data_IF_120599309420
#
_entry.id   IF_120599309420
#
_cell.length_a   1.000
_cell.length_b   1.000
_cell.length_c   1.000
_cell.angle_alpha   90.00
_cell.angle_beta   90.00
_cell.angle_gamma   90.00
#
_symmetry.space_group_name_H-M   'P 1'
#
loop_
_entity.id
_entity.type
_entity.pdbx_description
1 polymer ?
#
# COMPACT_ATOMS: atom_id res chain seq x y z
N UNK A 1 -10.61 -6.20 -1.10
CA UNK A 1 -11.03 -5.21 -1.90
C UNK A 1 -12.27 -4.72 -2.22
N UNK A 2 -12.67 -5.73 -2.66
CA UNK A 2 -14.28 -4.80 -3.39
C UNK A 2 -15.00 -4.62 -2.03
N UNK A 3 -15.01 -5.98 -0.59
CA UNK A 3 -15.55 -5.41 0.23
C UNK A 3 -15.41 -3.96 0.88
N UNK A 4 -14.35 -3.95 0.74
CA UNK A 4 -13.74 -2.76 1.60
C UNK A 4 -14.24 -1.18 0.91
N UNK A 5 -14.12 -1.54 -0.83
CA UNK A 5 -14.93 -0.17 -1.76
C UNK A 5 -15.81 -0.21 -1.41
N UNK A 6 -16.95 -1.53 -1.43
CA UNK A 6 -18.42 -0.71 -0.92
C UNK A 6 -18.25 -0.66 0.21
N UNK A 7 -17.86 -0.90 1.48
CA UNK A 7 -17.70 -0.41 2.70
C UNK A 7 -18.02 1.18 2.55
N UNK A 8 -17.02 1.72 2.34
CA UNK A 8 -16.38 3.36 1.91
C UNK A 8 -17.72 3.87 1.80
N UNK A 9 -18.69 3.28 0.84
CA UNK A 9 -19.54 3.94 0.25
C UNK A 9 -19.43 5.34 -0.32
N UNK A 10 -18.16 5.65 -0.48
CA UNK A 10 -17.51 7.14 -0.93
C UNK A 10 -18.25 6.72 -3.03
N UNK A 11 -18.79 7.90 -3.32
CA UNK A 11 -18.87 7.95 -4.75
C UNK A 11 -17.25 7.69 -5.70
N UNK A 12 -18.04 7.20 -6.54
CA UNK A 12 -16.50 6.47 -7.30
C UNK A 12 -15.51 5.77 -6.61
N UNK A 13 -15.31 5.35 -5.21
CA UNK A 13 -14.37 3.93 -4.70
C UNK A 13 -14.92 3.09 -5.41
N UNK A 14 -13.51 2.34 -5.85
CA UNK A 14 -13.46 1.11 -6.31
C UNK A 14 -12.59 0.20 -5.63
N UNK A 15 -12.22 -1.26 -6.16
CA UNK A 15 -11.05 -1.95 -5.85
C UNK A 15 -9.95 -1.06 -6.29
N UNK A 16 -8.83 -1.34 -5.81
CA UNK A 16 -7.53 -0.68 -6.62
C UNK A 16 -7.17 -1.91 -7.69
N UNK A 17 -7.03 -1.87 -8.80
CA UNK A 17 -5.95 -2.58 -9.71
C UNK A 17 -4.82 -2.65 -9.74
N UNK A 18 -3.96 -1.40 -8.74
CA UNK A 18 -3.08 -1.59 -9.06
C UNK A 18 -2.11 -0.58 -7.72
N UNK A 19 -1.02 -0.24 -7.58
CA UNK A 19 -0.48 0.05 -6.70
C UNK A 19 0.05 1.33 -7.08
N UNK A 20 -0.63 1.94 -8.12
CA UNK A 20 -0.86 3.45 -8.45
C UNK A 20 -2.59 3.72 -8.72
N UNK A 21 -3.19 5.13 -8.51
CA UNK A 21 -4.61 4.98 -9.45
C UNK A 21 -5.08 4.49 -10.54
N UNK A 22 -5.96 4.13 -10.72
CA UNK A 22 -6.14 4.16 -12.47
C UNK A 22 -6.43 5.52 -13.30
N UNK A 23 -6.23 5.80 -14.50
CA UNK A 23 -6.47 6.97 -15.24
C UNK A 23 -5.49 8.05 -14.72
N UNK A 24 -4.07 7.48 -14.34
CA UNK A 24 -3.03 8.02 -14.29
C UNK A 24 -1.83 7.63 -15.42
N UNK A 25 -1.06 8.39 -15.78
CA UNK A 25 -0.16 7.86 -16.90
C UNK A 25 0.83 6.99 -16.40
N UNK A 26 0.80 5.84 -17.21
CA UNK A 26 1.56 4.65 -16.42
C UNK A 26 0.88 3.53 -15.57
N UNK A 27 -0.09 3.99 -15.68
CA UNK A 27 -0.98 3.03 -14.69
C UNK A 27 -1.09 1.54 -15.51
N UNK A 28 -0.64 0.49 -14.73
CA UNK A 28 -0.80 -0.71 -14.84
C UNK A 28 -1.62 -1.55 -14.33
N UNK A 29 -2.81 -1.93 -15.09
CA UNK A 29 -3.96 -3.07 -14.91
C UNK A 29 -2.95 -4.18 -14.12
N UNK A 30 -4.04 -4.52 -13.24
CA UNK A 30 -3.39 -6.32 -12.77
C UNK A 30 -2.09 -6.21 -12.57
N UNK A 31 -0.93 -5.79 -12.23
CA UNK A 31 0.30 -6.09 -12.18
C UNK A 31 0.84 -7.23 -11.21
N UNK A 32 -0.05 -8.14 -10.69
CA UNK A 32 0.20 -9.54 -10.18
C UNK A 32 -0.74 -9.11 -8.73
N UNK A 33 -1.79 -8.62 -8.99
CA UNK A 33 -2.16 -8.27 -6.96
C UNK A 33 -2.63 -9.92 -6.52
N UNK A 34 -2.43 -9.90 -5.50
CA UNK A 34 -2.47 -11.11 -4.34
C UNK A 34 -4.18 -11.37 -4.48
N UNK A 35 -4.87 -12.68 -4.92
CA UNK A 35 -6.11 -12.63 -4.22
C UNK A 35 -6.32 -12.61 -2.59
N UNK A 36 -7.36 -12.61 -2.38
CA UNK A 36 -7.48 -13.14 -0.63
C UNK A 36 -7.78 -14.09 -0.65
N UNK A 37 -6.90 -15.00 -0.08
CA UNK A 37 -6.67 -16.27 -0.05
C UNK A 37 -6.76 -16.58 2.01
N UNK A 38 -7.10 -16.47 2.71
CA UNK A 38 -6.61 -16.57 4.04
C UNK A 38 -6.28 -18.36 4.41
N UNK A 39 -7.03 -19.17 4.07
CA UNK A 39 -6.52 -20.28 4.16
C UNK A 39 -4.85 -20.51 3.72
N UNK A 40 -4.16 -20.06 2.64
CA UNK A 40 -3.16 -19.57 2.49
C UNK A 40 -2.29 -19.05 3.12
N UNK A 41 -3.03 -17.85 3.49
CA UNK A 41 -2.05 -17.21 4.21
C UNK A 41 -1.79 -17.54 5.83
N UNK A 42 -2.99 -18.38 6.39
CA UNK A 42 -2.65 -19.72 7.71
C UNK A 42 -1.75 -20.04 7.38
N UNK A 43 -2.14 -20.87 6.33
CA UNK A 43 -0.40 -22.12 5.61
C UNK A 43 0.92 -21.18 6.00
N UNK A 44 1.08 -19.96 5.02
CA UNK A 44 1.97 -19.27 5.10
C UNK A 44 2.72 -18.84 6.21
N UNK A 45 1.77 -18.66 7.58
CA UNK A 45 1.92 -18.14 8.47
C UNK A 45 3.00 -19.30 9.51
N UNK A 46 2.29 -20.71 9.23
CA UNK A 46 2.44 -22.06 10.11
C UNK A 46 3.88 -21.82 9.21
N UNK A 47 4.09 -22.07 8.31
CA UNK A 47 5.82 -22.69 7.54
C UNK A 47 6.53 -20.79 7.72
N UNK A 48 6.37 -19.97 8.12
CA UNK A 48 7.03 -18.71 9.11
C UNK A 48 6.91 -18.95 10.57
N UNK A 49 6.80 -20.16 11.07
CA UNK A 49 7.03 -20.69 12.53
C UNK A 49 6.06 -19.87 13.39
N UNK A 50 4.83 -19.44 12.94
CA UNK A 50 3.41 -18.80 13.60
C UNK A 50 2.07 -19.47 13.40
N UNK A 51 2.27 -21.15 13.89
CA UNK A 51 1.52 -22.19 13.54
C UNK A 51 0.38 -21.72 14.49
N UNK A 52 0.48 -21.29 15.54
CA UNK A 52 -0.90 -20.64 16.20
C UNK A 52 -1.44 -19.05 15.93
N UNK A 53 -1.50 -18.43 14.78
CA UNK A 53 -1.52 -16.94 14.05
C UNK A 53 -0.28 -16.31 15.50
N UNK A 54 -0.15 -14.88 15.12
CA UNK A 54 0.14 -14.27 14.96
C UNK A 54 -0.45 -12.41 15.57
N UNK A 55 0.03 -11.77 16.47
CA UNK A 55 -0.47 -10.85 16.90
C UNK A 55 0.20 -9.38 16.12
N UNK A 56 -0.27 -8.63 15.85
CA UNK A 56 0.39 -7.13 15.11
C UNK A 56 -0.27 -5.96 15.36
N UNK A 57 0.60 -5.07 15.72
CA UNK A 57 0.24 -3.59 15.82
C UNK A 57 -0.10 -2.90 14.68
N UNK A 58 -1.09 -2.36 15.03
CA UNK A 58 -1.17 -0.79 14.29
C UNK A 58 -1.68 0.64 14.66
N UNK A 59 -1.01 1.37 14.16
CA UNK A 59 -1.43 3.12 14.52
C UNK A 59 -2.64 3.23 13.81
N UNK A 60 -3.70 3.72 14.13
CA UNK A 60 -5.02 4.06 13.47
C UNK A 60 -5.35 5.31 13.65
N UNK A 61 -6.27 5.98 12.61
CA UNK A 61 -6.74 7.42 12.89
C UNK A 61 -7.95 7.37 12.77
N UNK A 62 -8.22 7.87 14.06
CA UNK A 62 -9.98 8.51 14.25
C UNK A 62 -10.43 8.82 13.39
N UNK A 63 -10.14 9.36 12.06
CA UNK A 63 -10.94 9.73 10.81
C UNK A 63 -11.40 8.81 10.35
N UNK A 64 -13.44 8.83 10.54
CA UNK A 64 -14.33 7.64 9.96
C UNK A 64 -13.71 6.96 8.93
N UNK A 65 -13.28 7.96 7.90
CA UNK A 65 -12.91 7.03 6.39
C UNK A 65 -11.43 6.14 6.51
N UNK A 66 -10.67 6.55 8.16
CA UNK A 66 -9.96 5.66 8.03
C UNK A 66 -10.01 4.25 9.51
N UNK A 67 -10.93 4.82 9.99
CA UNK A 67 -11.75 3.88 11.06
C UNK A 67 -12.55 2.57 10.10
N UNK A 68 -13.41 3.13 9.56
CA UNK A 68 -14.52 2.09 8.90
C UNK A 68 -13.14 0.69 8.19
N UNK A 69 -12.18 1.13 7.21
CA UNK A 69 -11.45 0.88 7.21
C UNK A 69 -10.37 -0.23 7.60
N UNK A 70 -9.94 0.24 8.94
CA UNK A 70 -9.17 -0.30 9.98
C UNK A 70 -10.02 -1.52 10.75
N UNK A 71 -11.31 -1.47 10.61
CA UNK A 71 -12.51 -2.36 11.47
C UNK A 71 -12.29 -3.49 10.39
N UNK A 72 -12.70 -3.09 9.39
CA UNK A 72 -12.65 -4.22 8.15
C UNK A 72 -11.47 -4.73 8.14
N UNK A 73 -10.33 -4.61 8.25
CA UNK A 73 -8.67 -4.98 7.79
C UNK A 73 -8.89 -6.04 9.26
N UNK A 74 -9.05 -5.78 10.20
CA UNK A 74 -9.06 -6.46 11.22
C UNK A 74 -9.66 -7.71 11.32
N UNK A 75 -11.05 -7.60 10.82
CA UNK A 75 -12.01 -8.50 10.67
C UNK A 75 -11.55 -9.43 9.50
N UNK A 76 -10.82 -8.74 8.76
CA UNK A 76 -10.25 -9.70 7.66
C UNK A 76 -8.91 -10.54 7.63
N UNK A 77 -8.00 -10.12 8.69
CA UNK A 77 -6.61 -10.38 9.37
C UNK A 77 -7.18 -11.64 9.90
N UNK A 78 -8.23 -11.37 11.27
CA UNK A 78 -8.30 -12.40 11.69
C UNK A 78 -8.83 -13.89 11.17
N UNK A 79 -9.67 -13.96 10.13
CA UNK A 79 -9.87 -14.99 9.32
C UNK A 79 -8.74 -15.40 8.95
N UNK A 80 -7.44 -14.83 8.69
CA UNK A 80 -6.05 -15.48 8.38
C UNK A 80 -5.26 -15.99 9.33
N UNK A 81 -5.75 -16.13 10.63
CA UNK A 81 -4.94 -16.42 11.70
C UNK A 81 -4.00 -14.93 12.47
N UNK A 82 -4.58 -13.67 11.72
CA UNK A 82 -3.74 -12.79 12.51
C UNK A 82 -4.23 -11.41 13.40
N UNK A 83 -4.46 -11.47 14.61
CA UNK A 83 -4.62 -10.55 15.75
C UNK A 83 -4.01 -9.02 14.92
N UNK A 84 -4.81 -7.90 14.61
CA UNK A 84 -4.64 -6.75 14.38
C UNK A 84 -5.13 -5.81 15.83
N UNK A 85 -3.79 -5.65 16.54
CA UNK A 85 -3.80 -4.67 17.87
C UNK A 85 -4.09 -3.04 17.08
N UNK A 86 -4.96 -2.35 17.40
CA UNK A 86 -5.32 -0.89 16.78
C UNK A 86 -5.20 0.03 18.02
N UNK A 87 -4.59 0.74 18.01
CA UNK A 87 -4.05 2.05 18.98
C UNK A 87 -4.87 3.31 17.85
N UNK A 88 -5.83 3.44 17.90
CA UNK A 88 -6.46 4.58 17.93
C UNK A 88 -5.92 5.62 18.19
N UNK A 89 -5.53 7.05 17.36
CA UNK A 89 -5.46 8.18 17.88
C UNK A 89 -5.65 8.84 16.60
N UNK A 90 -5.84 10.46 17.47
CA UNK A 90 -6.30 11.82 16.79
C UNK A 90 -5.69 12.10 15.46
N UNK A 91 -6.29 12.39 14.18
CA UNK A 91 -5.47 12.17 12.32
C UNK A 91 -4.12 13.04 12.51
N UNK A 92 -4.06 14.42 13.70
CA UNK A 92 -2.87 14.64 13.59
C UNK A 92 -1.70 13.91 14.09
N UNK A 93 -1.97 13.47 15.54
CA UNK A 93 -1.28 12.83 15.84
C UNK A 93 -0.99 11.78 15.31
N UNK A 94 -1.83 10.87 14.55
CA UNK A 94 -1.52 9.64 13.64
C UNK A 94 -0.72 9.67 12.81
N UNK A 95 -0.48 11.05 11.43
CA UNK A 95 0.12 11.75 10.98
C UNK A 95 2.03 11.35 11.24
N UNK A 96 1.70 12.47 12.54
CA UNK A 96 3.39 12.21 13.21
C UNK A 96 3.86 10.63 13.50
N UNK A 97 2.88 9.94 13.79
CA UNK A 97 3.14 8.53 14.87
C UNK A 97 3.46 7.81 13.73
N UNK A 98 3.32 7.43 12.41
CA UNK A 98 3.20 6.65 11.49
C UNK A 98 4.43 6.74 10.43
N UNK A 99 4.93 8.61 10.98
CA UNK A 99 6.36 8.49 10.50
C UNK A 99 7.91 7.85 11.62
N UNK A 100 7.41 7.75 12.53
CA UNK A 100 8.30 7.13 13.48
C UNK A 100 8.66 5.61 13.44
N UNK A 101 8.53 5.19 12.29
CA UNK A 101 8.71 3.48 11.91
C UNK A 101 8.33 2.66 13.35
N UNK A 102 7.10 2.94 13.94
CA UNK A 102 6.75 2.19 15.15
C UNK A 102 6.30 0.41 15.07
N UNK A 103 5.53 0.96 13.84
CA UNK A 103 4.50 -0.61 13.37
C UNK A 103 4.85 -1.20 12.38
N UNK A 104 4.47 -2.51 12.45
CA UNK A 104 4.75 -3.00 10.96
C UNK A 104 3.92 -3.29 9.77
N UNK A 105 2.73 -2.46 9.83
CA UNK A 105 1.15 -2.22 8.76
C UNK A 105 0.87 -0.82 9.21
N UNK A 106 1.14 -0.06 8.21
CA UNK A 106 0.52 1.58 8.03
C UNK A 106 -0.25 1.54 7.28
N UNK A 107 -1.68 2.03 7.30
CA UNK A 107 -2.80 2.37 6.35
C UNK A 107 -2.48 3.42 5.73
N UNK A 108 -2.61 3.72 4.34
CA UNK A 108 -1.97 5.68 4.06
C UNK A 108 -2.83 5.84 2.97
N UNK A 109 -3.82 6.78 2.76
CA UNK A 109 -4.05 7.45 1.54
C UNK A 109 -3.67 8.95 1.13
N UNK A 110 -3.53 8.95 -0.44
CA UNK A 110 -2.95 10.07 -1.05
C UNK A 110 -3.03 10.51 -2.07
N UNK A 111 -3.39 11.39 -2.60
CA UNK A 111 -4.04 12.41 -3.59
C UNK A 111 -2.63 12.40 -4.08
N UNK A 112 -2.49 12.54 -5.50
CA UNK A 112 -1.00 13.25 -6.24
C UNK A 112 -1.18 13.38 -7.68
N UNK A 113 -0.55 13.99 -8.34
CA UNK A 113 -0.72 14.40 -9.78
C UNK A 113 -0.91 13.22 -10.66
N UNK A 114 -1.45 13.22 -11.33
CA UNK A 114 -2.01 12.13 -12.38
C UNK A 114 -0.79 11.30 -13.25
N UNK A 115 0.62 10.68 -12.42
CA UNK A 115 1.52 10.29 -13.33
C UNK A 115 1.91 9.42 -12.34
N UNK A 116 2.49 8.36 -12.90
CA UNK A 116 3.19 7.03 -12.04
C UNK A 116 4.33 7.49 -10.98
N UNK A 117 5.29 8.36 -11.62
CA UNK A 117 6.17 8.59 -11.11
C UNK A 117 6.52 9.39 -9.89
N UNK A 118 5.50 10.41 -9.52
CA UNK A 118 5.65 10.88 -8.43
C UNK A 118 4.73 9.90 -7.62
N UNK A 119 3.62 8.58 -7.67
CA UNK A 119 3.69 7.80 -6.71
C UNK A 119 4.66 7.09 -6.71
N UNK A 120 5.12 6.47 -7.27
CA UNK A 120 6.29 5.68 -7.49
C UNK A 120 7.63 6.18 -6.81
N UNK A 121 7.92 7.14 -7.01
CA UNK A 121 8.69 8.15 -5.97
C UNK A 121 8.77 8.05 -4.49
N UNK A 122 7.23 8.31 -4.18
CA UNK A 122 6.97 8.97 -3.20
C UNK A 122 7.03 7.70 -2.12
N UNK A 123 6.39 6.83 -2.89
CA UNK A 123 5.80 5.79 -1.63
C UNK A 123 6.70 3.90 -1.94
N UNK A 124 7.99 3.83 -2.96
CA UNK A 124 8.75 3.21 -3.20
C UNK A 124 9.72 3.34 -3.66
N UNK A 125 10.10 4.03 -3.64
CA UNK A 125 11.94 4.66 -4.11
C UNK A 125 12.42 4.62 -2.57
N UNK A 126 13.50 3.89 -2.80
CA UNK A 126 14.36 3.90 -1.08
C UNK A 126 15.19 5.29 -0.69
N UNK A 127 14.93 6.50 -1.64
CA UNK A 127 15.21 7.62 -1.09
C UNK A 127 13.88 8.22 -0.62
N UNK A 128 13.02 7.93 -0.39
CA UNK A 128 11.71 8.71 0.41
C UNK A 128 11.48 7.93 1.41
N UNK A 129 12.12 6.82 2.10
CA UNK A 129 11.82 5.62 3.15
C UNK A 129 12.07 6.75 4.23
N UNK A 130 10.83 6.35 5.40
CA UNK A 130 10.87 7.24 6.55
C UNK A 130 12.12 6.98 7.11
N UNK A 131 12.07 8.06 8.22
CA UNK A 131 13.49 8.34 8.91
C UNK A 131 14.84 8.55 7.60
N UNK A 132 14.30 9.23 6.69
CA UNK A 132 15.65 9.74 6.02
C UNK A 132 14.92 11.23 5.54
N UNK A 133 16.16 12.17 5.92
CA UNK A 133 16.01 13.97 6.40
C UNK A 133 14.77 14.11 5.17
N UNK A 134 14.54 13.93 3.41
CA UNK A 134 14.27 14.15 2.55
C UNK A 134 12.82 13.13 2.65
N UNK A 135 12.58 12.27 3.66
CA UNK A 135 11.35 11.47 3.19
C UNK A 135 10.54 11.52 4.24
N UNK A 136 9.25 10.70 3.31
CA UNK A 136 8.15 11.21 3.70
C UNK A 136 6.91 9.89 3.56
N UNK A 137 6.91 9.14 3.03
CA UNK A 137 5.84 8.84 2.72
C UNK A 137 6.03 6.66 1.85
N UNK A 138 7.51 6.45 2.15
CA UNK A 138 7.77 5.14 1.95
C UNK A 138 7.69 4.37 2.49
N UNK A 139 6.72 3.89 3.53
CA UNK A 139 6.41 3.22 5.16
C UNK A 139 7.09 1.73 4.67
N UNK A 140 6.96 1.42 3.54
CA UNK A 140 7.78 -0.37 3.46
C UNK A 140 8.80 -0.31 3.46
N UNK A 141 9.88 0.87 3.55
CA UNK A 141 11.20 0.52 2.93
C UNK A 141 11.32 -0.02 1.45
N UNK A 142 10.42 0.24 1.14
CA UNK A 142 10.87 -0.63 -0.37
C UNK A 142 11.94 -0.12 -1.13
N UNK A 143 12.82 -0.72 -1.94
CA UNK A 143 13.78 -0.10 -2.69
C UNK A 143 14.16 -1.32 -3.63
N UNK A 144 13.13 -2.03 -4.20
CA UNK A 144 13.09 -2.90 -5.44
C UNK A 144 13.12 -2.26 -6.46
N UNK A 145 12.33 -1.21 -6.47
CA UNK A 145 12.20 -0.70 -8.04
C UNK A 145 12.87 0.84 -8.32
N UNK A 146 13.82 1.20 -7.31
CA UNK A 146 14.30 1.99 -7.70
C UNK A 146 14.96 2.29 -8.75
N UNK A 147 15.77 1.37 -9.76
CA UNK A 147 16.37 1.31 -11.03
C UNK A 147 15.66 1.71 -11.67
N UNK A 148 14.22 1.11 -11.45
CA UNK A 148 13.45 1.26 -13.03
C UNK A 148 12.61 2.88 -13.08
N UNK A 149 12.31 3.03 -11.81
CA UNK A 149 12.19 4.77 -11.38
C UNK A 149 13.03 5.44 -11.46
N UNK A 150 14.48 5.50 -11.56
CA UNK A 150 15.31 6.08 -11.86
C UNK A 150 15.35 6.54 -13.73
N UNK A 151 15.23 5.49 -14.09
CA UNK A 151 15.64 4.52 -15.69
C UNK A 151 14.16 5.48 -16.40
N UNK A 152 12.98 5.55 -15.80
CA UNK A 152 11.73 6.14 -16.10
C UNK A 152 12.49 7.74 -16.32
N UNK A 153 12.70 8.47 -15.31
CA UNK A 153 13.14 9.51 -15.56
C UNK A 153 13.82 10.49 -16.24
N UNK A 154 14.65 9.81 -16.89
CA UNK A 154 15.70 9.79 -18.16
C UNK A 154 15.53 9.46 -19.16
N UNK A 155 14.70 8.83 -19.34
CA UNK A 155 14.18 8.10 -20.45
C UNK A 155 13.66 9.34 -21.33
N UNK A 156 13.36 9.54 -22.75
CA UNK A 156 12.70 10.26 -23.57
C UNK A 156 11.97 9.79 -24.70
N UNK A 157 12.00 8.24 -25.01
CA UNK A 157 11.02 7.22 -25.29
C UNK A 157 10.02 7.23 -24.24
N UNK A 158 8.56 8.35 -24.85
CA UNK A 158 7.44 7.92 -23.77
C UNK A 158 6.81 6.43 -23.93
N UNK A 159 7.11 5.37 -24.63
CA UNK A 159 6.69 4.28 -24.85
C UNK A 159 7.89 3.54 -23.93
N UNK A 160 8.65 3.70 -23.62
CA UNK A 160 9.68 3.08 -23.31
C UNK A 160 10.09 3.79 -21.54
N UNK A 161 9.48 4.63 -21.33
CA UNK A 161 9.07 5.33 -20.02
C UNK A 161 7.78 4.65 -19.21
N UNK A 162 7.06 4.67 -20.34
CA UNK A 162 6.07 3.61 -19.49
C UNK A 162 6.29 2.29 -19.25
N UNK A 163 6.91 1.61 -20.02
CA UNK A 163 7.61 0.20 -19.47
C UNK A 163 8.02 -0.10 -18.49
N UNK A 164 9.33 0.43 -18.49
CA UNK A 164 10.00 1.03 -16.82
C UNK A 164 9.09 0.97 -15.83
N UNK A 165 8.09 2.39 -15.78
CA UNK A 165 6.74 2.40 -14.75
C UNK A 165 6.25 1.00 -14.03
N UNK A 166 5.83 0.49 -15.50
CA UNK A 166 4.77 -0.98 -15.11
C UNK A 166 5.97 -2.00 -14.93
N UNK A 167 7.07 -2.11 -15.06
CA UNK A 167 7.89 -2.84 -14.44
C UNK A 167 8.29 -2.86 -13.06
N UNK A 168 8.12 -1.25 -12.78
CA UNK A 168 8.50 -1.23 -10.90
C UNK A 168 7.43 -1.06 -10.38
N UNK A 169 6.04 -1.31 -11.50
CA UNK A 169 4.70 -1.69 -10.34
C UNK A 169 4.91 -3.13 -10.17
N UNK A 170 4.90 -4.08 -11.17
CA UNK A 170 5.64 -5.76 -11.04
C UNK A 170 5.84 -6.06 -10.10
N UNK A 171 7.49 -5.20 -10.12
CA UNK A 171 8.27 -5.59 -8.73
C UNK A 171 7.98 -5.42 -7.11
N UNK A 172 7.39 -4.11 -7.16
CA UNK A 172 6.38 -3.72 -5.87
C UNK A 172 5.72 -4.70 -5.05
N UNK A 173 4.59 -5.04 -6.41
CA UNK A 173 3.88 -5.68 -5.90
C UNK A 173 4.04 -7.55 -5.64
N UNK A 174 4.81 -7.75 -6.85
CA UNK A 174 5.69 -8.97 -6.31
C UNK A 174 6.60 -9.51 -4.84
N UNK A 175 7.12 -7.94 -4.49
CA UNK A 175 7.29 -8.22 -3.58
C UNK A 175 6.87 -7.76 -2.14
N UNK A 176 5.43 -7.41 -2.46
CA UNK A 176 4.74 -6.77 -1.18
C UNK A 176 4.83 -5.78 -0.71
N UNK A 177 5.33 -4.76 -1.35
CA UNK A 177 6.12 -3.66 -0.76
C UNK A 177 4.57 -2.66 -0.21
N UNK A 178 3.44 -2.88 -1.05
CA UNK A 178 2.09 -2.37 -0.65
C UNK A 178 0.52 -3.16 -0.63
N UNK A 179 -0.13 -3.30 -0.20
CA UNK A 179 -1.74 -3.90 -0.39
C UNK A 179 -2.83 -2.80 -1.29
N UNK A 180 -2.66 -2.62 -2.02
CA UNK A 180 -3.35 -1.26 -2.37
C UNK A 180 -4.95 -2.15 -2.30
N UNK A 181 -5.44 -1.29 -1.94
CA UNK A 181 -7.03 -1.57 -1.25
C UNK A 181 -8.15 -1.00 -2.27
N UNK A 182 -8.21 0.36 -2.26
CA UNK A 182 -9.36 1.31 -2.82
C UNK A 182 -8.58 2.16 -3.34
N UNK A 183 -9.25 2.49 -4.47
CA UNK A 183 -9.20 3.90 -5.30
C UNK A 183 -10.37 4.69 -5.48
N UNK A 184 -10.39 6.19 -5.36
CA UNK A 184 -11.15 6.71 -5.75
C UNK A 184 -11.11 7.52 -6.78
N UNK A 185 -12.14 7.04 -7.86
CA UNK A 185 -12.28 8.13 -8.48
C UNK A 185 -11.96 9.97 -9.02
N UNK A 186 -11.21 10.52 -9.48
CA UNK A 186 -10.84 11.85 -9.34
C UNK A 186 -12.32 12.05 -10.77
#
# INVERSE_FOLDING_TARGET
>A
REQIAQFRGEPFTRAAGSVIPMNNLGYLANPGLLPHDPAKAKALLAEAGYPNGLTIKMIGSQMGSYETVQQLLQAQFQQSGITLELQQVEHATWHQMIRKDLNAITGYSAARFPVADIYLTQFYHSASSIGKPTAATNFSHCDVADKEIEAARTETDPAKQIEYWHEAQRKIVAHVCAVPLTATGQ
#
